data_IF_958332590861
#
_entry.id   IF_958332590861
#
_cell.length_a   1.000
_cell.length_b   1.000
_cell.length_c   1.000
_cell.angle_alpha   90.00
_cell.angle_beta   90.00
_cell.angle_gamma   90.00
#
_symmetry.space_group_name_H-M   'P 1'
#
loop_
_entity.id
_entity.type
_entity.pdbx_description
1 polymer ?
#
# COMPACT_ATOMS: atom_id res chain seq x y z
N UNK A 1 -18.91 -3.76 7.03
CA UNK A 1 -17.59 -4.35 6.83
C UNK A 1 -16.50 -3.84 8.33
N UNK A 2 -16.55 -3.90 9.20
CA UNK A 2 -15.25 -3.67 9.92
C UNK A 2 -13.85 -3.53 9.48
N UNK A 3 -12.93 -2.33 10.31
CA UNK A 3 -11.58 -2.35 9.76
C UNK A 3 -10.87 -3.86 9.54
N UNK A 4 -11.05 -4.81 10.64
CA UNK A 4 -10.29 -5.99 10.94
C UNK A 4 -10.17 -6.61 9.93
N UNK A 5 -12.29 -6.65 9.13
CA UNK A 5 -11.84 -8.05 8.11
C UNK A 5 -11.99 -7.35 6.79
N UNK A 6 -11.74 -5.70 6.36
CA UNK A 6 -11.10 -5.01 5.63
C UNK A 6 -9.46 -5.49 5.61
N UNK A 7 -9.04 -5.29 6.50
CA UNK A 7 -7.51 -5.83 6.79
C UNK A 7 -6.85 -7.33 7.24
N UNK A 8 -8.15 -8.07 7.04
CA UNK A 8 -7.64 -9.63 6.60
C UNK A 8 -7.64 -9.31 5.15
N UNK A 9 -9.13 -9.31 4.46
CA UNK A 9 -8.72 -9.06 2.84
C UNK A 9 -7.95 -8.51 1.85
N UNK A 10 -7.10 -7.37 2.77
CA UNK A 10 -6.11 -7.06 2.43
C UNK A 10 -4.60 -7.75 2.41
N UNK A 11 -4.32 -8.32 3.71
CA UNK A 11 -3.54 -9.14 3.46
C UNK A 11 -3.29 -10.50 2.93
N UNK A 12 -4.36 -11.34 2.67
CA UNK A 12 -5.13 -12.17 2.04
C UNK A 12 -4.56 -11.83 -0.12
N UNK A 13 -5.20 -10.37 -0.33
CA UNK A 13 -4.56 -10.08 -1.56
C UNK A 13 -3.11 -10.37 -1.52
N UNK A 14 -2.66 -9.27 -0.48
CA UNK A 14 -1.20 -9.34 -0.47
C UNK A 14 -0.28 -10.13 -0.39
N UNK A 15 -0.94 -11.43 0.06
CA UNK A 15 -0.22 -12.78 0.22
C UNK A 15 -0.41 -13.37 -1.86
N UNK A 16 -1.18 -13.02 -1.98
CA UNK A 16 -1.39 -13.34 -3.90
C UNK A 16 -0.63 -12.90 -4.51
N UNK A 17 -0.17 -11.44 -4.29
CA UNK A 17 0.51 -10.88 -5.49
C UNK A 17 2.29 -11.04 -4.78
N UNK A 18 2.25 -11.36 -3.26
CA UNK A 18 3.96 -12.06 -3.38
C UNK A 18 3.78 -13.37 -4.06
N UNK A 19 3.01 -14.03 -4.04
CA UNK A 19 3.15 -15.88 -4.82
C UNK A 19 3.14 -15.52 -5.83
N UNK A 20 2.67 -14.29 -6.59
CA UNK A 20 3.02 -14.48 -7.77
C UNK A 20 4.70 -14.08 -7.95
N UNK A 21 5.05 -12.65 -7.76
CA UNK A 21 6.41 -12.55 -7.77
C UNK A 21 7.19 -13.31 -6.98
N UNK A 22 7.20 -14.15 -6.21
CA UNK A 22 7.98 -15.08 -5.85
C UNK A 22 7.78 -16.28 -6.50
N UNK A 23 7.02 -17.00 -6.61
CA UNK A 23 6.77 -18.21 -7.39
C UNK A 23 6.01 -18.60 -8.96
N UNK A 24 5.66 -17.78 -9.38
CA UNK A 24 4.79 -17.72 -10.05
C UNK A 24 5.71 -17.30 -11.99
N UNK A 25 5.20 -17.76 -12.80
CA UNK A 25 6.42 -16.72 -13.98
C UNK A 25 5.84 -15.89 -14.33
N UNK A 26 6.78 -14.88 -14.60
CA UNK A 26 6.49 -13.33 -15.18
C UNK A 26 5.43 -13.61 -16.51
N UNK A 27 4.74 -12.38 -16.51
CA UNK A 27 3.69 -12.61 -17.80
C UNK A 27 2.29 -13.47 -18.08
N UNK A 28 2.27 -14.26 -17.21
CA UNK A 28 1.15 -15.55 -16.90
C UNK A 28 0.23 -14.58 -16.82
N UNK A 29 -1.12 -15.16 -16.99
CA UNK A 29 -2.37 -14.55 -16.74
C UNK A 29 -2.59 -14.99 -15.07
N UNK A 30 -2.10 -15.96 -14.53
CA UNK A 30 -2.39 -15.80 -13.15
C UNK A 30 -1.54 -15.04 -12.62
N UNK A 31 -0.11 -14.94 -12.64
CA UNK A 31 0.84 -13.92 -12.14
C UNK A 31 0.01 -12.47 -12.72
N UNK A 32 -0.22 -12.34 -13.53
CA UNK A 32 -1.12 -10.82 -13.34
C UNK A 32 -2.10 -10.54 -12.58
N UNK A 33 -3.12 -11.67 -12.44
CA UNK A 33 -4.42 -11.89 -11.98
C UNK A 33 -4.36 -11.32 -10.43
N UNK A 34 -3.25 -12.22 -9.72
CA UNK A 34 -2.58 -12.24 -8.39
C UNK A 34 -2.05 -10.99 -8.28
N UNK A 35 -1.06 -10.58 -8.90
CA UNK A 35 -0.39 -8.95 -8.77
C UNK A 35 -1.70 -7.98 -8.73
N UNK A 36 -2.33 -7.57 -9.59
CA UNK A 36 -3.77 -6.62 -9.90
C UNK A 36 -4.56 -6.64 -8.56
N UNK A 37 -4.90 -7.83 -8.26
CA UNK A 37 -5.58 -8.37 -6.75
C UNK A 37 -4.95 -7.52 -5.88
N UNK A 38 -3.61 -7.33 -5.75
CA UNK A 38 -2.81 -7.31 -4.25
C UNK A 38 -2.57 -6.09 -4.51
N UNK A 39 -2.84 -5.16 -5.49
CA UNK A 39 -2.99 -3.61 -5.25
C UNK A 39 -3.90 -2.76 -4.57
N UNK A 40 -4.75 -3.40 -4.31
CA UNK A 40 -5.89 -3.47 -3.14
C UNK A 40 -5.18 -3.36 -1.61
N UNK A 41 -4.65 -3.96 -1.72
CA UNK A 41 -3.79 -4.13 -0.11
C UNK A 41 -3.16 -2.83 0.26
N UNK A 42 -2.20 -2.37 -1.06
CA UNK A 42 -1.67 -1.01 -0.48
C UNK A 42 -2.45 0.15 -0.46
N UNK A 43 -3.40 0.74 -1.28
CA UNK A 43 -4.23 1.42 -1.04
C UNK A 43 -5.15 1.54 0.06
N UNK A 44 -5.66 0.02 0.45
CA UNK A 44 -6.43 0.22 1.85
C UNK A 44 -5.38 0.31 2.80
N UNK A 45 -4.29 -0.09 2.91
CA UNK A 45 -3.50 0.53 4.14
C UNK A 45 -2.61 1.71 4.24
N UNK A 46 -2.64 2.76 3.05
CA UNK A 46 -2.61 4.04 3.06
C UNK A 46 -4.05 4.60 3.60
N UNK A 47 -4.96 4.35 3.51
CA UNK A 47 -6.26 4.95 4.16
C UNK A 47 -6.24 4.40 5.13
N UNK A 48 -6.05 3.61 6.00
CA UNK A 48 -6.10 3.01 7.33
C UNK A 48 -4.55 3.94 8.06
N UNK A 49 -3.50 4.10 7.13
CA UNK A 49 -2.59 4.84 7.95
C UNK A 49 -2.98 6.44 8.21
N UNK A 50 -3.66 6.91 7.58
CA UNK A 50 -4.74 8.42 7.54
C UNK A 50 -5.35 8.05 8.27
N UNK A 51 -6.59 6.93 8.48
CA UNK A 51 -7.38 6.83 9.49
C UNK A 51 -6.81 6.86 10.88
N UNK A 52 -5.80 5.74 10.88
CA UNK A 52 -5.02 5.54 12.26
C UNK A 52 -4.21 6.98 13.10
N UNK A 53 -3.63 7.93 12.12
CA UNK A 53 -2.88 9.24 12.12
C UNK A 53 -4.00 9.84 13.11
N UNK A 54 -5.34 10.17 12.70
CA UNK A 54 -6.48 11.11 13.28
C UNK A 54 -6.67 10.28 14.61
N UNK A 55 -6.71 8.98 14.39
CA UNK A 55 -7.57 8.39 15.76
C UNK A 55 -6.62 8.06 16.65
N UNK A 56 -5.54 8.13 16.66
CA UNK A 56 -4.35 7.49 17.74
C UNK A 56 -3.51 8.56 18.30
N UNK A 57 -3.55 8.39 19.57
CA UNK A 57 -3.65 9.21 20.47
C UNK A 57 -1.89 9.62 20.92
N UNK A 58 -1.08 8.97 20.88
CA UNK A 58 0.46 8.87 20.32
C UNK A 58 1.21 8.95 18.57
N UNK A 59 0.76 9.74 18.18
CA UNK A 59 1.89 9.30 17.09
C UNK A 59 3.34 9.10 17.34
N UNK A 60 4.24 9.46 18.07
CA UNK A 60 5.32 9.05 18.06
C UNK A 60 5.36 7.52 18.62
N UNK A 61 4.70 7.03 19.23
CA UNK A 61 4.57 5.27 19.13
C UNK A 61 4.53 4.63 18.78
N UNK A 62 3.32 5.06 17.00
CA UNK A 62 2.55 4.74 16.09
C UNK A 62 4.12 4.72 14.91
N UNK A 63 4.91 6.27 14.91
CA UNK A 63 5.75 6.20 14.11
C UNK A 63 6.94 5.12 14.29
N UNK A 64 7.30 4.94 15.87
CA UNK A 64 8.41 4.08 16.50
C UNK A 64 7.72 3.21 15.60
N UNK A 65 6.89 2.21 16.08
CA UNK A 65 5.90 0.93 15.83
C UNK A 65 6.26 0.46 13.51
N UNK A 66 6.40 1.60 13.21
CA UNK A 66 6.10 1.44 11.52
C UNK A 66 7.84 1.09 11.53
N UNK A 67 8.72 2.25 11.76
CA UNK A 67 10.20 2.08 11.53
C UNK A 67 10.57 0.71 11.87
N UNK A 68 10.08 0.17 13.40
CA UNK A 68 10.66 -1.20 14.05
C UNK A 68 10.33 -2.36 12.75
N UNK A 69 9.47 -2.59 12.59
CA UNK A 69 8.62 -3.27 11.37
C UNK A 69 9.20 -3.22 10.06
N UNK A 70 9.08 -2.26 9.77
CA UNK A 70 10.08 -1.61 8.74
C UNK A 70 11.51 -2.50 8.41
N UNK A 71 12.39 -2.37 9.61
CA UNK A 71 13.23 -2.73 9.51
C UNK A 71 13.70 -4.27 9.63
N UNK A 72 12.65 -4.65 10.49
CA UNK A 72 12.66 -6.22 10.69
C UNK A 72 12.12 -6.77 9.19
N UNK A 73 11.42 -6.37 8.69
CA UNK A 73 10.65 -6.64 7.54
C UNK A 73 11.77 -6.76 6.04
N UNK A 74 12.32 -5.64 5.94
CA UNK A 74 13.66 -5.40 5.24
C UNK A 74 14.61 -6.96 4.88
N UNK A 75 14.94 -7.35 5.83
CA UNK A 75 16.01 -9.03 5.97
C UNK A 75 14.57 -9.64 4.47
N UNK A 76 13.48 -9.91 4.90
CA UNK A 76 12.49 -10.97 4.34
C UNK A 76 12.56 -10.46 3.35
N UNK A 77 12.06 -9.05 3.02
CA UNK A 77 12.13 -8.73 1.72
C UNK A 77 12.97 -8.73 0.54
N UNK A 78 14.06 -8.56 1.34
CA UNK A 78 15.18 -8.43 0.07
C UNK A 78 15.74 -9.90 -0.17
N UNK A 79 15.41 -10.68 0.83
CA UNK A 79 15.54 -12.11 0.46
C UNK A 79 14.62 -13.04 -0.89
N UNK A 80 13.19 -12.50 -0.18
CA UNK A 80 12.31 -13.01 -0.84
C UNK A 80 12.21 -12.13 -2.88
N UNK A 81 12.41 -10.97 -2.87
CA UNK A 81 12.66 -10.46 -4.10
C UNK A 81 13.76 -10.34 -4.93
N UNK A 82 14.87 -10.55 -4.03
CA UNK A 82 16.54 -10.35 -4.61
C UNK A 82 16.85 -8.78 -5.09
N UNK A 83 16.15 -7.53 -4.06
CA UNK A 83 16.49 -6.56 -4.83
C UNK A 83 16.78 -5.38 -3.25
N UNK A 84 17.01 -4.95 -3.44
CA UNK A 84 17.58 -3.65 -2.59
C UNK A 84 16.04 -2.82 -2.07
N UNK A 85 15.11 -2.83 -2.85
CA UNK A 85 14.46 -1.56 -2.85
C UNK A 85 13.60 -1.76 -1.23
N UNK A 86 13.16 -0.63 -0.95
CA UNK A 86 12.48 -0.69 0.60
C UNK A 86 11.34 -1.36 0.77
N UNK A 87 11.01 -1.75 1.84
CA UNK A 87 9.47 -2.62 1.89
C UNK A 87 8.45 -1.60 1.81
N UNK A 88 6.84 -1.60 2.17
CA UNK A 88 5.75 -1.25 2.07
C UNK A 88 6.04 -0.61 3.44
N UNK A 89 6.38 -1.42 4.50
CA UNK A 89 6.20 -0.67 5.90
C UNK A 89 7.24 0.61 5.86
N UNK A 90 8.38 0.94 5.07
CA UNK A 90 9.37 1.82 4.46
C UNK A 90 8.31 2.88 4.03
N UNK A 91 7.86 2.42 2.99
CA UNK A 91 6.68 3.42 2.15
C UNK A 91 5.72 3.92 3.47
N UNK A 92 4.89 3.03 3.75
CA UNK A 92 3.72 3.66 5.14
C UNK A 92 4.57 4.35 6.12
N UNK A 93 6.63 4.42 6.61
CA UNK A 93 7.07 5.18 7.53
C UNK A 93 7.18 6.71 6.87
N UNK A 94 7.51 6.44 5.71
CA UNK A 94 7.42 7.99 4.71
C UNK A 94 5.86 8.59 4.39
N UNK A 95 4.65 7.82 4.15
CA UNK A 95 3.55 8.23 4.33
C UNK A 95 3.16 8.81 5.48
N UNK A 96 3.55 8.35 6.61
CA UNK A 96 3.22 8.71 8.32
C UNK A 96 4.09 10.10 8.24
N UNK A 97 5.26 9.92 7.67
CA UNK A 97 6.13 11.52 8.38
C UNK A 97 5.60 12.58 7.46
N UNK A 98 5.16 12.53 6.26
CA UNK A 98 4.39 13.45 5.53
C UNK A 98 3.33 13.67 6.07
N UNK A 99 2.28 12.56 6.88
CA UNK A 99 1.15 13.65 7.91
C UNK A 99 1.67 14.57 8.02
N UNK A 100 2.87 13.83 9.39
CA UNK A 100 3.96 14.72 10.58
C UNK A 100 3.85 16.04 10.21
N UNK A 101 4.54 16.21 9.11
CA UNK A 101 4.92 17.39 8.03
C UNK A 101 3.81 18.19 7.88
N UNK A 102 2.76 17.27 7.13
CA UNK A 102 1.70 18.41 6.88
C UNK A 102 0.73 19.21 8.22
N UNK A 103 0.67 18.81 9.15
CA UNK A 103 0.33 18.96 10.43
C UNK A 103 0.89 19.76 11.52
N UNK A 104 2.41 19.41 11.77
CA UNK A 104 3.36 20.44 12.28
C UNK A 104 4.03 21.24 11.44
N UNK A 105 3.96 21.90 10.13
CA UNK A 105 4.60 22.80 9.48
C UNK A 105 3.71 23.72 8.67
N UNK A 106 2.74 23.63 8.84
CA UNK A 106 1.67 24.43 8.09
C UNK A 106 1.93 25.68 7.66
N UNK A 107 2.66 26.49 8.15
CA UNK A 107 2.78 27.39 8.16
C UNK A 107 4.51 28.36 7.93
N UNK A 108 5.48 26.66 7.68
CA UNK A 108 6.84 26.87 7.83
C UNK A 108 6.99 26.73 6.66
N UNK A 109 8.19 27.29 6.23
CA UNK A 109 8.97 27.41 4.91
C UNK A 109 9.82 26.39 4.35
N UNK A 110 9.97 25.47 5.38
CA UNK A 110 10.48 24.10 5.48
C UNK A 110 9.67 22.99 5.25
N UNK A 111 8.08 23.41 5.18
CA UNK A 111 7.16 22.15 4.94
C UNK A 111 7.20 21.60 3.17
N UNK A 112 7.31 22.44 2.33
CA UNK A 112 7.43 22.15 1.38
C UNK A 112 9.16 21.13 0.63
N UNK A 113 9.85 21.90 0.94
CA UNK A 113 11.41 21.01 0.77
C UNK A 113 11.07 19.70 1.40
N UNK A 114 10.46 19.54 3.02
CA UNK A 114 10.77 18.37 3.71
C UNK A 114 9.66 17.69 2.47
N UNK A 115 8.56 17.64 2.04
CA UNK A 115 7.94 17.03 1.65
C UNK A 115 8.33 16.71 0.01
N UNK A 116 9.09 17.69 -0.16
CA UNK A 116 9.69 17.15 -1.54
C UNK A 116 10.87 15.90 -1.35
N UNK A 117 11.65 16.21 -0.09
CA UNK A 117 12.67 15.00 0.68
C UNK A 117 11.99 13.63 0.45
N UNK A 118 11.27 13.72 1.02
CA UNK A 118 9.75 12.40 1.50
C UNK A 118 9.35 11.61 0.57
N UNK A 119 9.27 12.36 -0.96
CA UNK A 119 8.54 11.79 -1.57
C UNK A 119 9.59 11.50 -2.50
N UNK A 120 11.22 11.78 -2.76
CA UNK A 120 12.35 11.38 -3.12
C UNK A 120 12.35 10.27 -3.21
N UNK A 121 12.93 10.47 -1.41
CA UNK A 121 13.39 9.13 -0.78
C UNK A 121 12.02 7.84 -1.16
N UNK A 122 10.64 8.14 -1.18
CA UNK A 122 10.09 7.21 -1.40
C UNK A 122 10.10 6.68 -2.39
N UNK A 123 10.90 6.81 -3.75
CA UNK A 123 10.78 6.19 -5.43
C UNK A 123 11.88 4.97 -4.78
N UNK A 124 12.68 5.00 -3.79
CA UNK A 124 13.47 4.02 -3.72
C UNK A 124 12.76 2.65 -2.94
N UNK A 125 11.36 3.11 -2.82
CA UNK A 125 10.49 2.16 -2.00
C UNK A 125 8.80 1.55 -2.57
N UNK A 126 8.65 0.61 -2.44
CA UNK A 126 7.47 -0.30 -2.68
C UNK A 126 6.76 0.68 -2.68
N UNK A 127 5.45 0.73 -4.34
CA UNK A 127 4.97 1.88 -4.41
C UNK A 127 5.41 2.88 -4.32
N UNK A 128 6.34 3.31 -4.16
CA UNK A 128 6.97 4.60 -4.83
C UNK A 128 6.67 5.61 -4.55
N UNK A 129 5.78 6.72 -5.74
CA UNK A 129 5.35 7.82 -5.15
C UNK A 129 3.78 7.88 -5.05
N UNK A 130 3.27 6.50 -5.24
CA UNK A 130 1.94 6.59 -6.03
C UNK A 130 1.42 6.44 -4.46
N UNK A 131 1.89 5.61 -3.18
CA UNK A 131 1.35 5.23 -2.09
C UNK A 131 1.66 6.90 -1.53
N UNK A 132 2.43 7.42 -1.24
CA UNK A 132 2.58 9.17 -0.44
C UNK A 132 1.26 10.10 -1.11
N UNK A 133 1.60 9.85 -3.12
CA UNK A 133 0.14 10.84 -3.34
C UNK A 133 -1.11 11.00 -2.89
N UNK A 134 -1.27 9.36 -2.90
CA UNK A 134 -2.68 8.81 -1.97
C UNK A 134 -2.86 8.99 -0.57
N UNK A 135 -1.40 9.07 0.08
CA UNK A 135 -1.86 9.43 1.62
C UNK A 135 -2.53 10.97 1.72
N UNK A 136 -1.80 11.95 0.55
CA UNK A 136 -1.83 12.91 0.55
C UNK A 136 -3.65 13.34 0.58
N UNK A 137 -3.75 13.06 -0.73
CA UNK A 137 -5.27 12.89 -1.17
C UNK A 137 -6.36 12.49 -0.14
N UNK A 138 -5.82 11.43 0.43
CA UNK A 138 -6.85 10.46 1.54
C UNK A 138 -6.64 11.86 3.09
N UNK A 139 -5.85 12.47 3.35
CA UNK A 139 -5.64 13.54 4.30
C UNK A 139 -6.49 14.65 3.57
N UNK A 140 -6.41 14.92 2.40
CA UNK A 140 -6.96 16.43 2.49
C UNK A 140 -8.50 15.94 1.72
N UNK A 141 -8.77 14.86 1.70
CA UNK A 141 -10.06 14.38 1.38
C UNK A 141 -11.13 13.83 2.71
N UNK A 142 -9.91 14.53 3.86
CA UNK A 142 -10.94 13.41 5.07
C UNK A 142 -12.27 14.21 5.68
N UNK A 143 -12.85 13.43 5.85
CA UNK A 143 -14.26 14.11 5.99
C UNK A 143 -15.26 14.29 4.98
N UNK A 144 -14.58 14.31 4.08
CA UNK A 144 -15.62 14.78 2.60
C UNK A 144 -15.65 13.50 2.00
N UNK A 145 -16.94 12.69 1.21
CA UNK A 145 -17.13 11.41 0.72
C UNK A 145 -16.90 12.03 -0.66
N UNK A 146 -17.64 13.11 -1.14
CA UNK A 146 -17.01 13.56 -2.81
C UNK A 146 -15.72 13.59 -3.09
N UNK A 147 -15.03 14.53 -2.45
CA UNK A 147 -13.69 14.56 -2.49
C UNK A 147 -12.98 13.16 -2.25
N UNK A 148 -12.73 12.45 -1.38
CA UNK A 148 -12.78 10.98 -1.68
C UNK A 148 -12.88 10.00 -2.39
N UNK A 149 -13.84 10.08 -3.51
CA UNK A 149 -14.51 9.46 -4.28
C UNK A 149 -13.35 10.14 -5.42
N UNK A 150 -13.35 11.49 -5.67
CA UNK A 150 -12.18 12.23 -6.73
C UNK A 150 -10.94 11.90 -6.66
N UNK A 151 -10.45 11.28 -4.88
CA UNK A 151 -9.32 10.76 -4.98
C UNK A 151 -9.23 9.61 -5.45
N UNK A 152 -10.02 8.76 -5.27
CA UNK A 152 -10.00 7.41 -5.75
C UNK A 152 -9.81 7.48 -7.14
N UNK A 153 -10.92 8.38 -7.90
CA UNK A 153 -11.43 7.91 -9.66
C UNK A 153 -9.80 8.08 -9.97
N UNK A 154 -9.49 9.43 -9.45
CA UNK A 154 -8.12 10.46 -10.39
C UNK A 154 -7.02 9.07 -10.08
N UNK A 155 -7.00 8.56 -8.86
CA UNK A 155 -5.91 8.03 -8.64
C UNK A 155 -5.78 6.52 -9.37
N UNK A 156 -7.11 5.96 -9.46
CA UNK A 156 -6.99 4.74 -10.27
C UNK A 156 -6.86 4.98 -12.05
N UNK A 157 -7.31 6.29 -12.64
CA UNK A 157 -7.08 7.20 -13.71
C UNK A 157 -5.41 7.67 -13.82
N UNK A 158 -4.72 7.77 -12.97
CA UNK A 158 -3.21 7.92 -13.10
C UNK A 158 -2.39 6.48 -12.92
N UNK A 159 -3.09 5.90 -12.38
CA UNK A 159 -2.47 4.31 -11.94
C UNK A 159 -2.58 3.50 -13.27
N UNK A 160 -3.83 3.60 -14.11
CA UNK A 160 -3.91 3.26 -15.44
C UNK A 160 -3.14 3.71 -16.63
N UNK A 161 -2.88 5.15 -16.65
CA UNK A 161 -1.86 5.48 -17.29
C UNK A 161 -0.22 5.39 -17.02
N UNK A 162 -0.19 5.12 -15.71
CA UNK A 162 1.39 4.81 -15.27
C UNK A 162 1.58 3.02 -15.78
N UNK A 163 0.66 2.46 -15.85
CA UNK A 163 1.11 0.99 -16.73
C UNK A 163 0.69 1.31 -17.83
N UNK A 164 0.23 1.62 -18.22
CA UNK A 164 -0.25 1.75 -19.81
C UNK A 164 1.27 2.11 -20.46
N UNK A 165 1.76 3.06 -20.03
CA UNK A 165 3.10 3.58 -20.26
C UNK A 165 4.30 2.36 -20.21
N UNK A 166 3.98 1.52 -19.39
CA UNK A 166 4.60 -0.10 -19.40
C UNK A 166 3.93 -0.84 -20.45
N UNK A 167 3.30 -1.01 -20.29
CA UNK A 167 2.67 -1.80 -20.95
C UNK A 167 2.43 -1.74 -22.97
N UNK A 168 2.64 -0.57 -22.72
CA UNK A 168 2.96 -0.45 -24.49
C UNK A 168 4.48 -0.16 -25.54
N UNK A 169 5.38 -0.69 -24.48
CA UNK A 169 6.62 -1.03 -24.71
C UNK A 169 6.45 -2.54 -24.87
N UNK A 170 5.47 -3.28 -24.46
CA UNK A 170 5.82 -4.44 -24.57
C UNK A 170 4.75 -5.20 -25.11
N UNK A 171 3.67 -5.24 -25.68
CA UNK A 171 2.50 -5.13 -26.25
C UNK A 171 1.78 -4.29 -27.23
N UNK A 172 0.93 -4.53 -28.21
CA UNK A 172 0.27 -3.66 -28.68
C UNK A 172 -0.71 -2.23 -28.06
N UNK A 173 -1.04 -1.44 -28.72
CA UNK A 173 -1.71 -0.10 -27.85
C UNK A 173 -3.31 -0.58 -27.21
N UNK A 174 -3.59 -1.74 -27.92
CA UNK A 174 -4.76 -1.68 -27.91
C UNK A 174 -5.20 -2.65 -26.63
N UNK A 175 -4.60 -3.92 -26.52
CA UNK A 175 -4.21 -5.03 -25.54
C UNK A 175 -3.42 -3.98 -24.00
N UNK A 176 -2.58 -3.23 -24.37
CA UNK A 176 -1.88 -2.79 -23.21
C UNK A 176 -2.89 -1.88 -22.54
N UNK A 177 -3.66 -1.29 -23.33
CA UNK A 177 -4.87 -0.44 -22.36
C UNK A 177 -6.10 -1.47 -21.27
N UNK A 178 -6.16 -2.74 -22.32
CA UNK A 178 -6.94 -3.77 -21.15
C UNK A 178 -5.89 -3.76 -20.10
N UNK A 179 -4.64 -4.40 -20.21
CA UNK A 179 -4.05 -4.81 -19.35
C UNK A 179 -4.09 -3.89 -18.01
N UNK A 180 -3.72 -2.43 -18.13
CA UNK A 180 -3.73 -1.43 -17.86
C UNK A 180 -4.86 -1.34 -16.81
N UNK A 181 -6.37 -1.47 -17.53
CA UNK A 181 -7.47 -0.88 -17.27
C UNK A 181 -7.94 -1.84 -15.57
N UNK A 182 -7.18 -3.70 -16.03
CA UNK A 182 -7.38 -4.42 -15.02
C UNK A 182 -6.44 -4.08 -13.91
N UNK A 183 -5.08 -3.70 -13.96
CA UNK A 183 -4.35 -3.19 -13.11
C UNK A 183 -5.12 -2.43 -11.99
N UNK A 184 -6.08 -1.46 -11.93
CA UNK A 184 -6.16 -0.58 -11.68
C UNK A 184 -7.98 -1.08 -10.83
N UNK A 185 -8.33 -2.47 -10.97
CA UNK A 185 -9.18 -3.16 -10.41
C UNK A 185 -8.96 -3.13 -8.33
N UNK A 186 -7.70 -3.41 -8.22
CA UNK A 186 -7.51 -3.46 -6.72
C UNK A 186 -7.86 -2.05 -6.06
N UNK A 187 -7.33 -1.02 -6.43
CA UNK A 187 -7.48 0.45 -6.49
C UNK A 187 -9.41 0.82 -6.19
N UNK A 188 -9.80 0.70 -7.23
CA UNK A 188 -11.42 0.67 -7.39
C UNK A 188 -12.21 -0.43 -6.12
N UNK A 189 -11.61 -1.34 -5.94
CA UNK A 189 -12.40 -2.40 -4.86
C UNK A 189 -11.87 -1.70 -3.82
N UNK A 190 -10.88 -1.27 -3.51
CA UNK A 190 -10.40 -0.47 -2.38
C UNK A 190 -10.87 0.64 -1.91
N UNK A 191 -11.44 1.71 -2.87
CA UNK A 191 -12.41 2.31 -3.10
C UNK A 191 -14.13 2.82 -2.55
N UNK A 192 -14.75 0.85 -3.29
CA UNK A 192 -15.71 0.72 -3.21
C UNK A 192 -16.14 0.13 -1.77
N UNK A 193 -14.99 -0.43 -1.15
CA UNK A 193 -15.18 -1.34 0.00
C UNK A 193 -15.27 -0.03 1.36
N UNK A 194 -14.54 0.55 1.22
CA UNK A 194 -14.17 2.05 2.07
C UNK A 194 -15.28 2.87 1.62
N UNK A 195 -15.68 3.04 1.08
CA UNK A 195 -17.06 4.53 0.65
C UNK A 195 -17.81 3.83 0.84
N UNK A 196 -18.82 2.34 0.60
CA UNK A 196 -19.62 1.80 0.58
C UNK A 196 -20.21 0.91 1.98
N UNK A 197 -18.73 -0.17 1.71
CA UNK A 197 -19.01 -0.99 3.14
C UNK A 197 -18.44 -1.23 4.05
N UNK A 198 -17.47 0.22 4.41
CA UNK A 198 -16.62 0.00 5.80
C UNK A 198 -18.13 0.86 6.54
N UNK A 199 -17.94 0.20 7.93
CA UNK A 199 -18.64 1.30 8.96
C UNK A 199 -17.99 2.15 10.02
N UNK A 200 -16.87 2.35 9.90
CA UNK A 200 -16.18 3.10 10.73
C UNK A 200 -15.43 2.62 11.69
N UNK A 201 -16.39 1.58 12.29
CA UNK A 201 -15.76 0.72 13.50
C UNK A 201 -14.36 -0.73 13.30
N UNK A 202 -13.43 -0.73 14.59
CA UNK A 202 -13.11 -1.42 15.25
C UNK A 202 -13.38 -2.73 15.12
N UNK A 203 -13.06 -3.64 15.42
CA UNK A 203 -13.80 -5.16 16.00
C UNK A 203 -13.71 -5.07 17.69
N UNK A 204 -14.82 -5.58 17.56
CA UNK A 204 -14.91 -5.59 19.31
C UNK A 204 -14.25 -6.54 19.63
N UNK A 205 -13.98 -7.94 19.10
CA UNK A 205 -13.21 -9.02 19.33
C UNK A 205 -11.73 -9.00 19.25
N UNK A 206 -11.26 -8.84 20.44
CA UNK A 206 -9.64 -9.03 20.59
C UNK A 206 -8.81 -7.72 19.82
N UNK A 207 -8.75 -7.08 20.22
CA UNK A 207 -8.40 -5.78 19.34
C UNK A 207 -6.97 -5.11 19.86
N UNK A 208 -5.87 -6.06 20.12
CA UNK A 208 -4.51 -6.35 20.65
C UNK A 208 -4.03 -7.10 19.82
N UNK A 209 -4.68 -8.37 19.82
CA UNK A 209 -3.74 -9.25 18.86
C UNK A 209 -3.98 -9.04 17.39
N UNK A 210 -5.53 -8.45 17.26
CA UNK A 210 -5.09 -7.98 15.70
C UNK A 210 -4.35 -7.12 15.17
N UNK A 211 -4.25 -6.36 15.78
CA UNK A 211 -2.42 -5.24 15.83
C UNK A 211 -1.55 -5.80 15.48
N UNK A 212 -0.87 -6.62 16.74
CA UNK A 212 -0.10 -7.50 16.43
C UNK A 212 0.64 -8.41 15.28
N UNK A 213 -0.45 -9.02 14.84
CA UNK A 213 -0.67 -9.93 14.16
C UNK A 213 -0.65 -9.63 12.60
N UNK A 214 -1.04 -8.27 12.34
CA UNK A 214 -0.43 -7.85 10.75
C UNK A 214 0.66 -7.45 10.93
N UNK A 215 1.55 -6.54 12.57
CA UNK A 215 2.77 -6.50 11.93
C UNK A 215 3.77 -8.00 11.62
N UNK A 216 3.63 -8.77 12.05
CA UNK A 216 3.80 -10.14 12.53
C UNK A 216 3.97 -11.03 10.84
N UNK A 217 2.81 -10.75 10.72
CA UNK A 217 2.23 -11.48 9.53
C UNK A 217 3.63 -11.38 8.36
N UNK A 218 3.38 -9.48 7.67
CA UNK A 218 3.94 -9.54 7.19
C UNK A 218 5.61 -9.28 6.71
N UNK A 219 6.53 -9.54 7.95
CA UNK A 219 7.54 -10.42 7.79
C UNK A 219 7.39 -12.05 8.06
N UNK A 220 6.94 -12.70 7.95
CA UNK A 220 6.52 -14.04 8.32
C UNK A 220 6.51 -14.39 7.04
N UNK A 221 5.01 -14.29 6.56
CA UNK A 221 4.86 -14.80 5.21
C UNK A 221 5.64 -14.40 3.96
N UNK A 222 6.69 -13.40 4.12
CA UNK A 222 7.62 -13.14 2.95
C UNK A 222 8.90 -14.05 3.41
N UNK A 223 9.02 -14.07 4.85
CA UNK A 223 10.03 -15.72 5.06
C UNK A 223 9.94 -16.55 4.67
N UNK A 224 8.75 -17.49 4.60
CA UNK A 224 8.12 -18.47 4.11
C UNK A 224 7.99 -18.79 2.61
N UNK A 225 7.57 -17.55 2.23
CA UNK A 225 7.73 -17.49 0.87
C UNK A 225 9.11 -17.69 0.23
N UNK A 226 10.05 -17.07 0.75
CA UNK A 226 11.67 -17.12 0.50
C UNK A 226 12.05 -18.58 0.85
N UNK A 227 11.91 -19.68 1.84
CA UNK A 227 12.01 -20.21 2.07
C UNK A 227 11.34 -21.67 1.01
N UNK A 228 9.84 -21.79 0.59
CA UNK A 228 9.46 -22.24 -0.21
C UNK A 228 10.25 -21.81 -1.81
N UNK A 229 10.19 -21.10 -2.09
CA UNK A 229 11.31 -20.50 -3.48
C UNK A 229 12.20 -21.50 -3.35
N UNK A 230 13.27 -21.48 -2.15
CA UNK A 230 14.65 -22.53 -2.43
C UNK A 230 14.40 -23.72 -2.31
N UNK A 231 13.42 -24.29 -1.67
CA UNK A 231 12.71 -25.71 -2.06
C UNK A 231 12.23 -26.41 -3.01
N UNK A 232 11.41 -25.03 -3.99
CA UNK A 232 10.65 -25.47 -5.73
C UNK A 232 11.49 -25.01 -6.41
N UNK A 233 12.55 -24.31 -6.36
CA UNK A 233 12.87 -23.80 -7.71
C UNK A 233 14.61 -24.72 -7.68
#
# INVERSE_FOLDING_TARGET
MTRDAIKYLAIFTMLLNHIANVLLPENTILWEVFIDIGYFTAITMCYFLVEGFYYTHSRRKYGERLLIFAGISQVPYMIAFGNSQLNMIFTLFICFMILVVQERMMASKWRIPLLILLLLLSVCSDWAILAPVFTIWFHESWGNRKRMITAYGVGAALFVLFNYSSYVEKMAAGPAMIHALFSAAGIVASGIIILCFYNGKKSEKAPKFSKWFFYIFYPAHLLILSIVRVIVQ
#
